data_IF_834098303045
#
_entry.id   IF_834098303045
#
_cell.length_a   1.000
_cell.length_b   1.000
_cell.length_c   1.000
_cell.angle_alpha   90.00
_cell.angle_beta   90.00
_cell.angle_gamma   90.00
#
_symmetry.space_group_name_H-M   'P 1'
#
loop_
_entity.id
_entity.type
_entity.pdbx_description
1 polymer ?
2 water ?
#
# COMPACT_ATOMS: atom_id res chain seq x y z
N UNK A 2 -10.02 -3.36 2.08
CA UNK A 2 -10.70 -2.74 0.96
C UNK A 2 -9.75 -1.81 0.20
N UNK A 3 -8.56 -1.56 0.76
CA UNK A 3 -7.54 -0.82 0.06
C UNK A 3 -6.17 -1.26 0.57
N UNK A 4 -5.19 -1.23 -0.32
CA UNK A 4 -3.82 -1.58 0.01
C UNK A 4 -2.93 -0.36 0.22
N UNK A 5 -3.21 0.74 -0.46
CA UNK A 5 -2.45 1.97 -0.35
C UNK A 5 -3.39 3.15 -0.39
N UNK A 6 -3.18 4.10 0.51
CA UNK A 6 -3.90 5.38 0.51
C UNK A 6 -2.92 6.49 0.18
N UNK A 7 -3.24 7.28 -0.86
CA UNK A 7 -2.39 8.40 -1.25
C UNK A 7 -3.19 9.70 -1.10
N UNK A 8 -2.47 10.76 -0.74
CA UNK A 8 -3.07 12.06 -0.54
C UNK A 8 -3.43 12.68 -1.89
N UNK A 9 -4.61 13.31 -1.94
CA UNK A 9 -5.03 13.98 -3.17
C UNK A 9 -4.17 15.20 -3.43
N UNK A 10 -3.56 15.26 -4.60
CA UNK A 10 -2.76 16.40 -5.01
C UNK A 10 -2.87 16.54 -6.53
N UNK A 11 -2.47 17.72 -7.01
CA UNK A 11 -2.68 18.04 -8.43
C UNK A 11 -1.90 17.08 -9.33
N UNK A 12 -0.69 16.70 -8.93
CA UNK A 12 0.15 15.80 -9.71
C UNK A 12 0.40 14.50 -8.95
N UNK A 13 -0.63 13.97 -8.32
CA UNK A 13 -0.48 12.76 -7.52
C UNK A 13 -0.19 11.56 -8.41
N UNK A 14 0.52 10.58 -7.83
CA UNK A 14 0.88 9.35 -8.52
C UNK A 14 0.34 8.16 -7.74
N UNK A 15 -0.34 7.26 -8.45
CA UNK A 15 -0.85 6.03 -7.86
C UNK A 15 0.13 4.92 -8.19
N UNK A 16 1.04 4.64 -7.25
CA UNK A 16 2.12 3.67 -7.50
C UNK A 16 1.54 2.28 -7.69
N UNK A 17 2.07 1.57 -8.69
CA UNK A 17 1.69 0.19 -8.93
C UNK A 17 2.81 -0.50 -9.70
N UNK A 18 3.54 -1.39 -9.02
CA UNK A 18 4.65 -2.12 -9.62
C UNK A 18 4.41 -3.61 -9.41
N UNK A 19 4.44 -4.37 -10.50
CA UNK A 19 4.28 -5.82 -10.43
C UNK A 19 5.44 -6.44 -9.67
N UNK A 20 5.20 -7.13 -8.56
CA UNK A 20 6.30 -7.67 -7.75
C UNK A 20 6.72 -9.09 -8.10
N UNK A 21 6.02 -9.77 -9.00
CA UNK A 21 6.29 -11.16 -9.32
C UNK A 21 7.12 -11.27 -10.59
N UNK A 22 7.58 -12.48 -10.87
CA UNK A 22 8.49 -12.74 -11.98
C UNK A 22 7.80 -13.23 -13.24
N UNK A 23 6.47 -13.33 -13.22
CA UNK A 23 5.75 -13.89 -14.37
C UNK A 23 5.71 -12.87 -15.52
N UNK A 24 5.57 -13.40 -16.73
CA UNK A 24 5.49 -12.57 -17.92
C UNK A 24 4.12 -11.91 -17.98
N UNK A 25 4.11 -10.57 -18.03
CA UNK A 25 2.87 -9.82 -18.01
C UNK A 25 2.13 -9.93 -19.34
N UNK A 26 0.80 -9.93 -19.27
CA UNK A 26 -0.04 -9.97 -20.45
C UNK A 26 -0.97 -8.78 -20.60
N UNK A 27 -1.25 -8.02 -19.53
CA UNK A 27 -2.16 -6.89 -19.60
C UNK A 27 -2.15 -6.14 -18.27
N UNK A 28 -2.38 -4.83 -18.34
CA UNK A 28 -2.71 -4.03 -17.17
C UNK A 28 -4.06 -3.37 -17.41
N UNK A 29 -4.80 -3.16 -16.33
CA UNK A 29 -6.00 -2.36 -16.38
C UNK A 29 -6.07 -1.46 -15.17
N UNK A 30 -6.31 -0.18 -15.40
CA UNK A 30 -6.58 0.79 -14.33
C UNK A 30 -8.07 1.09 -14.33
N UNK A 31 -8.72 0.86 -13.19
CA UNK A 31 -10.14 1.13 -13.04
C UNK A 31 -10.37 1.99 -11.81
N UNK A 32 -11.51 2.68 -11.81
CA UNK A 32 -11.97 3.43 -10.65
C UNK A 32 -13.38 2.97 -10.32
N UNK A 33 -13.58 2.56 -9.07
CA UNK A 33 -14.89 2.10 -8.62
C UNK A 33 -15.70 3.31 -8.18
N UNK A 34 -16.35 3.93 -9.17
CA UNK A 34 -17.18 5.10 -8.90
C UNK A 34 -18.26 4.78 -7.87
N UNK A 35 -19.04 3.73 -8.13
CA UNK A 35 -19.96 3.18 -7.17
C UNK A 35 -19.89 1.67 -7.22
N UNK A 36 -21.03 1.01 -7.43
CA UNK A 36 -20.99 -0.39 -7.82
C UNK A 36 -20.41 -0.53 -9.23
N UNK A 37 -20.71 0.42 -10.10
CA UNK A 37 -20.15 0.42 -11.45
C UNK A 37 -18.67 0.81 -11.42
N UNK A 38 -17.94 0.35 -12.42
CA UNK A 38 -16.52 0.62 -12.56
C UNK A 38 -16.25 1.36 -13.87
N UNK A 39 -15.30 2.29 -13.83
CA UNK A 39 -14.86 3.02 -15.02
C UNK A 39 -13.49 2.50 -15.41
N UNK A 40 -13.35 2.03 -16.65
CA UNK A 40 -12.08 1.51 -17.14
C UNK A 40 -11.24 2.69 -17.61
N UNK A 41 -10.26 3.09 -16.80
CA UNK A 41 -9.45 4.25 -17.12
C UNK A 41 -8.47 3.92 -18.25
N UNK A 42 -7.71 2.83 -18.09
CA UNK A 42 -6.69 2.49 -19.07
C UNK A 42 -6.55 0.97 -19.14
N UNK A 43 -6.25 0.49 -20.35
CA UNK A 43 -5.96 -0.92 -20.60
C UNK A 43 -4.75 -0.98 -21.53
N UNK A 44 -3.70 -1.65 -21.09
CA UNK A 44 -2.45 -1.73 -21.86
C UNK A 44 -2.04 -3.19 -22.05
N UNK A 45 -1.57 -3.50 -23.24
CA UNK A 45 -1.07 -4.82 -23.60
C UNK A 45 0.38 -4.71 -24.06
N UNK A 46 1.17 -5.79 -23.91
CA UNK A 46 2.60 -5.69 -24.27
C UNK A 46 2.86 -5.47 -25.75
N UNK A 47 1.84 -5.58 -26.61
CA UNK A 47 1.99 -5.23 -28.02
C UNK A 47 1.82 -3.75 -28.29
N UNK A 48 1.86 -2.92 -27.24
CA UNK A 48 1.72 -1.47 -27.30
C UNK A 48 0.33 -1.01 -27.70
N UNK A 49 -0.66 -1.90 -27.63
CA UNK A 49 -2.06 -1.49 -27.76
C UNK A 49 -2.51 -0.87 -26.45
N UNK A 50 -3.11 0.31 -26.53
CA UNK A 50 -3.45 1.08 -25.33
C UNK A 50 -4.86 1.64 -25.46
N UNK A 51 -5.73 1.26 -24.54
CA UNK A 51 -7.05 1.87 -24.39
C UNK A 51 -7.00 2.95 -23.32
N UNK A 52 -7.62 4.09 -23.60
CA UNK A 52 -7.72 5.19 -22.66
C UNK A 52 -9.16 5.70 -22.68
N UNK A 53 -9.78 5.77 -21.51
CA UNK A 53 -11.13 6.31 -21.42
C UNK A 53 -11.14 7.76 -21.88
N UNK A 54 -12.17 8.11 -22.66
CA UNK A 54 -12.17 9.41 -23.34
C UNK A 54 -12.13 10.57 -22.36
N UNK A 55 -12.75 10.44 -21.19
CA UNK A 55 -12.73 11.50 -20.20
C UNK A 55 -11.40 11.60 -19.45
N UNK A 56 -10.50 10.63 -19.64
CA UNK A 56 -9.17 10.65 -19.05
C UNK A 56 -8.09 10.84 -20.10
N UNK A 57 -8.45 11.31 -21.30
CA UNK A 57 -7.53 11.36 -22.43
C UNK A 57 -6.26 12.14 -22.09
N UNK A 58 -6.41 13.40 -21.68
CA UNK A 58 -5.28 14.26 -21.37
C UNK A 58 -5.17 14.55 -19.88
N UNK A 59 -5.66 13.64 -19.04
CA UNK A 59 -5.64 13.82 -17.60
C UNK A 59 -4.61 12.95 -16.88
N UNK A 60 -4.22 11.81 -17.46
CA UNK A 60 -3.35 10.86 -16.80
C UNK A 60 -2.22 10.46 -17.76
N UNK A 61 -1.09 10.08 -17.18
CA UNK A 61 0.04 9.60 -17.96
C UNK A 61 0.78 8.55 -17.13
N UNK A 62 1.76 7.91 -17.76
CA UNK A 62 2.52 6.82 -17.15
C UNK A 62 4.01 7.17 -17.21
N UNK A 63 4.48 7.88 -16.19
CA UNK A 63 5.89 8.27 -16.11
C UNK A 63 6.77 7.03 -16.05
N UNK A 64 6.68 6.28 -14.95
CA UNK A 64 7.18 4.91 -14.86
C UNK A 64 8.64 4.80 -15.31
N UNK A 65 9.51 5.40 -14.49
CA UNK A 65 10.95 5.38 -14.71
C UNK A 65 11.42 4.02 -15.22
N UNK A 66 12.19 4.04 -16.30
CA UNK A 66 12.58 2.83 -17.04
C UNK A 66 11.34 2.04 -17.46
N UNK A 67 10.56 2.66 -18.34
CA UNK A 67 9.26 2.13 -18.77
C UNK A 67 9.44 0.72 -19.30
N UNK A 68 8.82 -0.25 -18.63
CA UNK A 68 8.93 -1.64 -19.02
C UNK A 68 7.63 -2.38 -18.81
N UNK A 69 6.57 -1.64 -18.49
CA UNK A 69 5.21 -2.19 -18.44
C UNK A 69 5.06 -3.07 -17.21
N UNK A 70 6.15 -3.30 -16.48
CA UNK A 70 6.05 -3.83 -15.12
C UNK A 70 5.64 -2.75 -14.13
N UNK A 71 6.13 -1.53 -14.32
CA UNK A 71 5.74 -0.38 -13.52
C UNK A 71 4.67 0.39 -14.29
N UNK A 72 3.45 0.39 -13.77
CA UNK A 72 2.33 1.09 -14.41
C UNK A 72 1.69 2.07 -13.45
N UNK A 73 2.51 2.73 -12.63
CA UNK A 73 2.02 3.79 -11.76
C UNK A 73 1.34 4.88 -12.59
N UNK A 74 0.21 5.35 -12.09
CA UNK A 74 -0.62 6.31 -12.81
C UNK A 74 -0.45 7.68 -12.17
N UNK A 75 -0.02 8.65 -12.96
CA UNK A 75 0.18 10.01 -12.50
C UNK A 75 -0.86 10.92 -13.13
N UNK A 76 -1.32 11.90 -12.36
CA UNK A 76 -2.29 12.88 -12.82
C UNK A 76 -1.59 14.14 -13.25
N UNK A 77 -2.12 14.78 -14.31
CA UNK A 77 -1.60 16.07 -14.72
C UNK A 77 -2.16 17.19 -13.84
N UNK A 78 -3.48 17.25 -13.71
CA UNK A 78 -4.16 18.24 -12.86
C UNK A 78 -5.35 17.54 -12.21
N UNK A 79 -5.14 16.98 -11.03
CA UNK A 79 -6.21 16.31 -10.32
C UNK A 79 -7.06 17.31 -9.55
N UNK A 80 -8.28 16.88 -9.22
CA UNK A 80 -9.22 17.73 -8.49
C UNK A 80 -9.94 16.86 -7.46
N UNK A 81 -10.92 17.47 -6.78
CA UNK A 81 -11.65 16.77 -5.73
C UNK A 81 -12.47 15.60 -6.28
N UNK A 82 -12.85 15.64 -7.55
CA UNK A 82 -13.64 14.56 -8.12
C UNK A 82 -12.83 13.28 -8.30
N UNK A 83 -11.50 13.38 -8.31
CA UNK A 83 -10.64 12.21 -8.45
C UNK A 83 -10.50 11.42 -7.15
N UNK A 84 -11.13 11.87 -6.07
CA UNK A 84 -11.16 11.09 -4.83
C UNK A 84 -11.94 9.80 -5.07
N UNK A 85 -11.43 8.71 -4.53
CA UNK A 85 -12.11 7.43 -4.64
C UNK A 85 -11.11 6.29 -4.56
N UNK A 86 -11.61 5.10 -4.87
CA UNK A 86 -10.82 3.87 -4.83
C UNK A 86 -10.50 3.45 -6.26
N UNK A 87 -9.22 3.21 -6.52
CA UNK A 87 -8.75 2.76 -7.83
C UNK A 87 -8.24 1.33 -7.73
N UNK A 88 -8.30 0.62 -8.85
CA UNK A 88 -7.80 -0.75 -8.95
C UNK A 88 -6.76 -0.83 -10.06
N UNK A 89 -5.62 -1.40 -9.73
CA UNK A 89 -4.54 -1.65 -10.69
C UNK A 89 -4.40 -3.16 -10.84
N UNK A 90 -4.75 -3.67 -12.02
CA UNK A 90 -4.88 -5.11 -12.26
C UNK A 90 -3.83 -5.55 -13.26
N UNK A 91 -2.88 -6.36 -12.80
CA UNK A 91 -1.88 -6.98 -13.67
C UNK A 91 -2.32 -8.39 -14.01
N UNK A 92 -2.27 -8.73 -15.30
CA UNK A 92 -2.58 -10.06 -15.78
C UNK A 92 -1.33 -10.71 -16.34
N UNK A 93 -1.04 -11.92 -15.87
CA UNK A 93 0.16 -12.67 -16.26
C UNK A 93 -0.21 -14.12 -16.58
N UNK A 94 -1.23 -14.29 -17.42
CA UNK A 94 -1.76 -15.59 -17.82
C UNK A 94 -0.64 -16.57 -18.13
N UNK A 95 -0.73 -17.83 -17.65
CA UNK A 95 -1.88 -18.34 -16.91
C UNK A 95 -1.83 -18.12 -15.40
N UNK A 96 -0.84 -17.36 -14.92
CA UNK A 96 -0.56 -17.31 -13.49
C UNK A 96 -1.68 -16.66 -12.67
N UNK A 97 -2.55 -15.88 -13.30
CA UNK A 97 -3.63 -15.25 -12.58
C UNK A 97 -3.34 -13.81 -12.22
N UNK A 98 -4.38 -13.05 -11.92
CA UNK A 98 -4.23 -11.60 -11.74
C UNK A 98 -3.58 -11.22 -10.42
N UNK A 99 -2.97 -10.04 -10.42
CA UNK A 99 -2.41 -9.40 -9.23
C UNK A 99 -3.00 -8.00 -9.15
N UNK A 100 -3.80 -7.75 -8.11
CA UNK A 100 -4.54 -6.51 -7.99
C UNK A 100 -4.05 -5.69 -6.80
N UNK A 101 -3.88 -4.40 -7.02
CA UNK A 101 -3.55 -3.44 -5.97
C UNK A 101 -4.63 -2.37 -5.93
N UNK A 102 -5.24 -2.18 -4.76
CA UNK A 102 -6.31 -1.22 -4.58
C UNK A 102 -5.76 0.03 -3.91
N UNK A 103 -6.01 1.19 -4.52
CA UNK A 103 -5.47 2.47 -4.09
C UNK A 103 -6.62 3.41 -3.81
N UNK A 104 -6.66 3.96 -2.60
CA UNK A 104 -7.69 4.90 -2.19
C UNK A 104 -7.11 6.31 -2.14
N UNK A 105 -7.70 7.21 -2.91
CA UNK A 105 -7.31 8.63 -2.89
C UNK A 105 -8.25 9.36 -1.94
N UNK A 106 -7.67 10.06 -0.97
CA UNK A 106 -8.45 10.77 0.04
C UNK A 106 -8.00 12.23 0.09
N UNK A 107 -8.94 13.10 0.46
CA UNK A 107 -8.63 14.50 0.73
C UNK A 107 -8.07 14.61 2.14
N UNK A 108 -6.82 15.05 2.25
CA UNK A 108 -6.15 15.08 3.54
C UNK A 108 -4.92 15.97 3.46
N UNK A 109 -4.38 16.30 4.62
CA UNK A 109 -3.07 16.92 4.73
C UNK A 109 -2.02 15.82 4.79
N UNK A 110 -0.78 16.19 5.13
CA UNK A 110 0.28 15.21 5.29
C UNK A 110 -0.13 14.13 6.29
N UNK A 111 -0.03 12.87 5.87
CA UNK A 111 -0.40 11.76 6.74
C UNK A 111 0.48 11.68 7.98
N UNK A 112 1.68 12.27 7.94
CA UNK A 112 2.57 12.27 9.10
C UNK A 112 2.03 13.14 10.23
N UNK A 113 1.11 14.07 9.94
CA UNK A 113 0.57 14.94 10.97
C UNK A 113 -0.20 14.12 12.01
N UNK A 114 -1.04 13.20 11.55
CA UNK A 114 -1.83 12.36 12.43
C UNK A 114 -1.06 11.15 12.95
N UNK A 115 0.25 11.08 12.70
CA UNK A 115 1.09 9.97 13.17
C UNK A 115 2.32 10.51 13.87
N UNK A 116 2.16 11.13 15.03
CA UNK A 116 3.34 11.52 15.82
C UNK A 116 4.03 10.29 16.39
N UNK A 117 5.35 10.29 16.30
CA UNK A 117 6.12 9.11 16.67
C UNK A 117 6.05 8.85 18.16
N UNK A 118 5.83 7.59 18.54
CA UNK A 118 5.93 7.18 19.93
C UNK A 118 7.32 6.66 20.28
N UNK A 119 8.06 6.17 19.28
CA UNK A 119 9.37 5.59 19.49
C UNK A 119 10.30 6.01 18.37
N UNK A 120 11.59 6.12 18.70
CA UNK A 120 12.65 6.37 17.73
C UNK A 120 13.57 5.16 17.69
N UNK A 121 13.78 4.62 16.50
CA UNK A 121 14.58 3.41 16.33
C UNK A 121 15.73 3.70 15.38
N UNK A 122 16.96 3.57 15.88
CA UNK A 122 18.16 3.69 15.08
C UNK A 122 18.74 2.31 14.82
N UNK A 123 19.21 2.09 13.59
CA UNK A 123 19.81 0.82 13.22
C UNK A 123 20.79 1.04 12.08
N UNK A 124 21.79 0.17 12.01
CA UNK A 124 22.83 0.28 11.00
C UNK A 124 22.36 -0.33 9.68
N UNK A 125 22.82 0.22 8.54
CA UNK A 125 22.41 -0.32 7.24
C UNK A 125 22.90 -1.76 7.06
N UNK A 126 22.08 -2.57 6.39
CA UNK A 126 22.41 -3.94 6.13
C UNK A 126 22.01 -4.93 7.20
N UNK A 127 21.15 -4.54 8.14
CA UNK A 127 20.73 -5.40 9.23
C UNK A 127 19.23 -5.68 9.13
N UNK A 128 18.82 -6.82 9.67
CA UNK A 128 17.41 -7.17 9.76
C UNK A 128 16.80 -6.42 10.94
N UNK A 129 16.05 -5.37 10.65
CA UNK A 129 15.49 -4.50 11.67
C UNK A 129 14.18 -5.08 12.18
N UNK A 130 14.04 -5.16 13.50
CA UNK A 130 12.84 -5.69 14.12
C UNK A 130 12.00 -4.55 14.69
N UNK A 131 10.78 -4.41 14.19
CA UNK A 131 9.84 -3.41 14.68
C UNK A 131 8.85 -4.10 15.62
N UNK A 132 8.65 -3.51 16.80
CA UNK A 132 7.83 -4.11 17.83
C UNK A 132 6.62 -3.21 18.08
N UNK A 133 5.42 -3.79 17.96
CA UNK A 133 4.18 -3.09 18.25
C UNK A 133 3.86 -3.23 19.73
N UNK A 134 3.71 -2.10 20.43
CA UNK A 134 3.43 -2.09 21.85
C UNK A 134 1.93 -2.00 22.15
N UNK A 135 1.08 -2.40 21.21
CA UNK A 135 -0.36 -2.38 21.40
C UNK A 135 -0.85 -3.77 21.79
N UNK A 136 -1.86 -3.86 22.66
CA UNK A 136 -2.44 -5.16 22.98
C UNK A 136 -3.21 -5.73 21.80
N UNK A 137 -3.20 -7.06 21.70
CA UNK A 137 -3.85 -7.78 20.61
C UNK A 137 -5.09 -8.53 21.03
N UNK A 138 -5.36 -8.65 22.33
CA UNK A 138 -6.49 -9.43 22.80
C UNK A 138 -7.81 -8.68 22.54
N UNK A 139 -8.91 -9.38 22.79
CA UNK A 139 -10.23 -8.79 22.63
C UNK A 139 -10.33 -7.50 23.44
N UNK A 140 -11.01 -6.47 22.94
CA UNK A 140 -11.87 -6.42 21.74
C UNK A 140 -11.15 -6.21 20.41
N UNK A 141 -9.81 -6.19 20.41
CA UNK A 141 -9.09 -5.99 19.16
C UNK A 141 -9.36 -7.15 18.22
N UNK A 142 -9.72 -6.82 16.97
CA UNK A 142 -10.02 -7.83 15.96
C UNK A 142 -8.90 -8.04 14.95
N UNK A 143 -8.20 -6.97 14.56
CA UNK A 143 -7.08 -7.12 13.64
C UNK A 143 -6.04 -6.04 13.91
N UNK A 144 -4.81 -6.33 13.51
CA UNK A 144 -3.67 -5.45 13.72
C UNK A 144 -2.99 -5.24 12.37
N UNK A 145 -2.70 -3.99 12.02
CA UNK A 145 -2.19 -3.62 10.71
C UNK A 145 -0.87 -2.88 10.87
N UNK A 146 0.11 -3.24 10.04
CA UNK A 146 1.37 -2.52 9.94
C UNK A 146 1.36 -1.65 8.69
N UNK A 147 1.69 -0.37 8.85
CA UNK A 147 1.69 0.57 7.74
C UNK A 147 2.96 1.39 7.73
N UNK A 148 3.38 1.78 6.53
CA UNK A 148 4.44 2.76 6.34
C UNK A 148 3.80 4.10 5.99
N UNK A 149 4.06 5.11 6.83
CA UNK A 149 3.37 6.39 6.73
C UNK A 149 4.33 7.41 6.11
N UNK A 150 3.92 7.99 4.99
CA UNK A 150 4.61 9.07 4.33
C UNK A 150 3.66 10.26 4.19
N UNK A 151 4.19 11.48 3.98
CA UNK A 151 3.29 12.63 3.83
C UNK A 151 2.30 12.48 2.69
N UNK A 152 2.66 11.75 1.63
CA UNK A 152 1.81 11.65 0.44
C UNK A 152 1.09 10.32 0.31
N UNK A 153 1.52 9.28 1.02
CA UNK A 153 0.87 7.98 0.88
C UNK A 153 1.13 7.12 2.10
N UNK A 154 0.23 6.16 2.31
CA UNK A 154 0.34 5.18 3.40
C UNK A 154 0.20 3.79 2.78
N UNK A 155 1.22 2.95 2.96
CA UNK A 155 1.23 1.61 2.41
C UNK A 155 1.03 0.58 3.53
N UNK A 156 0.11 -0.35 3.31
CA UNK A 156 -0.14 -1.41 4.29
C UNK A 156 0.91 -2.49 4.11
N UNK A 157 1.74 -2.69 5.13
CA UNK A 157 2.79 -3.69 5.08
C UNK A 157 2.31 -5.06 5.54
N UNK A 158 1.35 -5.12 6.45
CA UNK A 158 0.82 -6.38 6.92
C UNK A 158 -0.52 -6.14 7.61
N UNK A 159 -1.35 -7.18 7.63
CA UNK A 159 -2.63 -7.14 8.33
C UNK A 159 -2.92 -8.54 8.85
N UNK A 160 -3.22 -8.65 10.13
CA UNK A 160 -3.40 -9.94 10.78
C UNK A 160 -4.74 -9.95 11.50
N UNK A 161 -5.64 -10.83 11.05
CA UNK A 161 -6.93 -11.06 11.72
C UNK A 161 -6.98 -12.56 12.00
N UNK A 162 -6.73 -12.94 13.25
CA UNK A 162 -6.59 -14.35 13.59
C UNK A 162 -7.89 -15.13 13.40
N UNK A 163 -9.03 -14.46 13.45
CA UNK A 163 -10.30 -15.16 13.24
C UNK A 163 -10.61 -15.35 11.76
N UNK A 164 -10.09 -14.47 10.90
CA UNK A 164 -10.36 -14.58 9.48
C UNK A 164 -9.66 -15.78 8.88
N UNK A 165 -10.37 -16.52 8.02
CA UNK A 165 -9.79 -17.69 7.38
C UNK A 165 -8.86 -17.32 6.23
N UNK A 166 -9.16 -16.25 5.51
CA UNK A 166 -8.31 -15.80 4.43
C UNK A 166 -7.28 -14.80 4.95
N UNK A 167 -6.04 -14.94 4.46
CA UNK A 167 -4.96 -14.07 4.87
C UNK A 167 -4.84 -12.87 3.93
N UNK A 168 -4.16 -11.83 4.42
CA UNK A 168 -3.94 -10.62 3.67
C UNK A 168 -2.53 -10.65 3.09
N UNK A 169 -2.42 -10.41 1.77
CA UNK A 169 -1.14 -10.35 1.09
C UNK A 169 -0.81 -8.89 0.81
N UNK A 170 0.33 -8.44 1.32
CA UNK A 170 0.74 -7.06 1.11
C UNK A 170 1.14 -6.83 -0.34
N UNK A 171 0.68 -5.71 -0.90
CA UNK A 171 1.08 -5.29 -2.23
C UNK A 171 2.28 -4.35 -2.22
N UNK A 172 2.87 -4.13 -1.06
CA UNK A 172 4.07 -3.30 -0.95
C UNK A 172 5.23 -3.98 -1.68
N UNK A 173 5.95 -3.19 -2.49
CA UNK A 173 6.99 -3.75 -3.34
C UNK A 173 8.17 -4.25 -2.52
N UNK A 174 8.66 -3.44 -1.58
CA UNK A 174 9.81 -3.83 -0.77
C UNK A 174 9.44 -4.96 0.17
N UNK A 175 10.27 -5.98 0.21
CA UNK A 175 9.95 -7.19 0.96
C UNK A 175 10.07 -6.96 2.46
N UNK A 176 9.13 -7.54 3.22
CA UNK A 176 9.14 -7.52 4.67
C UNK A 176 8.84 -8.92 5.19
N UNK A 177 9.00 -9.10 6.50
CA UNK A 177 8.72 -10.36 7.17
C UNK A 177 7.64 -10.12 8.22
N UNK A 178 6.46 -10.69 7.99
CA UNK A 178 5.33 -10.55 8.89
C UNK A 178 4.90 -11.93 9.38
N UNK A 179 4.09 -11.93 10.43
CA UNK A 179 3.67 -13.17 11.07
C UNK A 179 2.31 -12.99 11.73
N UNK A 180 1.32 -13.71 11.26
CA UNK A 180 -0.02 -13.72 11.84
C UNK A 180 -0.18 -15.06 12.55
N UNK A 181 0.27 -15.11 13.80
CA UNK A 181 0.28 -16.33 14.59
C UNK A 181 -0.74 -16.26 15.72
N UNK A 182 -1.22 -17.44 16.13
CA UNK A 182 -2.22 -17.55 17.18
C UNK A 182 -1.65 -17.35 18.58
N UNK A 183 -0.33 -17.45 18.74
CA UNK A 183 0.26 -17.32 20.05
C UNK A 183 0.28 -15.90 20.57
N UNK A 184 0.50 -15.78 21.87
CA UNK A 184 0.58 -14.48 22.53
C UNK A 184 2.03 -14.01 22.62
N UNK A 185 2.66 -13.89 21.45
CA UNK A 185 4.03 -13.41 21.36
C UNK A 185 4.04 -11.93 21.00
N UNK A 186 5.25 -11.39 20.85
CA UNK A 186 5.41 -9.99 20.49
C UNK A 186 4.93 -9.76 19.05
N UNK A 187 4.12 -8.72 18.87
CA UNK A 187 3.63 -8.35 17.54
C UNK A 187 4.76 -7.67 16.79
N UNK A 188 5.37 -8.38 15.84
CA UNK A 188 6.64 -7.98 15.26
C UNK A 188 6.50 -7.84 13.75
N UNK A 189 7.19 -6.84 13.20
CA UNK A 189 7.41 -6.72 11.76
C UNK A 189 8.91 -6.56 11.53
N UNK A 190 9.47 -7.33 10.60
CA UNK A 190 10.90 -7.37 10.36
C UNK A 190 11.18 -6.81 8.97
N UNK A 191 12.10 -5.86 8.89
CA UNK A 191 12.56 -5.30 7.62
C UNK A 191 13.90 -5.94 7.28
N UNK A 192 13.95 -6.91 6.36
CA UNK A 192 15.21 -7.59 6.07
C UNK A 192 16.17 -6.73 5.25
N UNK A 193 17.43 -6.73 5.67
CA UNK A 193 18.51 -6.02 4.98
C UNK A 193 18.14 -4.55 4.76
N UNK A 194 17.86 -3.88 5.87
CA UNK A 194 17.36 -2.52 5.81
C UNK A 194 18.41 -1.56 5.29
N UNK A 195 17.97 -0.57 4.54
CA UNK A 195 18.83 0.46 3.95
C UNK A 195 18.33 1.83 4.40
N UNK A 196 19.05 2.87 3.95
CA UNK A 196 18.65 4.23 4.27
C UNK A 196 17.29 4.58 3.68
N UNK A 197 16.93 3.96 2.56
CA UNK A 197 15.62 4.19 1.96
C UNK A 197 14.49 3.63 2.82
N UNK A 198 14.78 2.69 3.72
CA UNK A 198 13.77 2.13 4.60
C UNK A 198 13.44 3.03 5.78
N UNK A 199 14.16 4.14 5.94
CA UNK A 199 13.87 5.07 7.02
C UNK A 199 12.51 5.72 6.80
N UNK A 200 11.85 6.06 7.91
CA UNK A 200 10.56 6.70 7.86
C UNK A 200 9.70 6.26 9.02
N UNK A 201 8.42 6.65 8.94
CA UNK A 201 7.45 6.34 9.99
C UNK A 201 6.79 5.00 9.70
N UNK A 202 6.83 4.11 10.69
CA UNK A 202 6.16 2.82 10.64
C UNK A 202 5.14 2.77 11.76
N UNK A 203 3.88 2.55 11.40
CA UNK A 203 2.78 2.61 12.35
C UNK A 203 2.09 1.26 12.45
N UNK A 204 1.96 0.75 13.67
CA UNK A 204 1.15 -0.42 13.97
C UNK A 204 -0.21 0.06 14.45
N UNK A 205 -1.27 -0.52 13.88
CA UNK A 205 -2.62 -0.03 14.10
C UNK A 205 -3.54 -1.20 14.44
N UNK A 206 -4.33 -1.04 15.49
CA UNK A 206 -5.27 -2.05 15.96
C UNK A 206 -6.70 -1.57 15.76
N UNK A 207 -7.55 -2.47 15.29
CA UNK A 207 -8.98 -2.20 15.09
C UNK A 207 -9.77 -3.18 15.94
N UNK A 208 -10.74 -2.66 16.69
CA UNK A 208 -11.52 -3.46 17.63
C UNK A 208 -12.94 -3.64 17.13
N UNK A 209 -13.62 -4.64 17.71
CA UNK A 209 -15.02 -4.87 17.39
C UNK A 209 -15.89 -3.73 17.90
N UNK A 210 -15.42 -2.97 18.89
CA UNK A 210 -16.14 -1.79 19.35
C UNK A 210 -16.00 -0.61 18.41
N UNK A 211 -15.12 -0.70 17.40
CA UNK A 211 -14.87 0.39 16.49
C UNK A 211 -13.73 1.30 16.90
N UNK A 212 -13.15 1.09 18.08
CA UNK A 212 -12.08 1.96 18.56
C UNK A 212 -10.79 1.69 17.81
N UNK A 213 -10.03 2.75 17.56
CA UNK A 213 -8.79 2.69 16.78
C UNK A 213 -7.62 3.09 17.68
N UNK A 214 -6.60 2.25 17.72
CA UNK A 214 -5.36 2.54 18.43
C UNK A 214 -4.19 2.51 17.46
N UNK A 215 -3.12 3.23 17.82
CA UNK A 215 -1.96 3.32 16.95
C UNK A 215 -0.70 3.47 17.78
N UNK A 216 0.40 2.94 17.26
CA UNK A 216 1.72 3.08 17.85
C UNK A 216 2.72 3.27 16.72
N UNK A 217 3.46 4.37 16.74
CA UNK A 217 4.27 4.80 15.61
C UNK A 217 5.74 4.74 15.99
N UNK A 218 6.54 4.18 15.09
CA UNK A 218 7.99 4.11 15.25
C UNK A 218 8.64 4.93 14.14
N UNK A 219 9.52 5.85 14.53
CA UNK A 219 10.32 6.61 13.57
C UNK A 219 11.63 5.86 13.39
N UNK A 220 11.76 5.16 12.26
CA UNK A 220 12.95 4.38 11.98
C UNK A 220 13.97 5.23 11.22
N UNK A 221 15.20 5.27 11.72
CA UNK A 221 16.27 6.05 11.13
C UNK A 221 17.42 5.12 10.83
N UNK A 222 17.72 4.94 9.55
CA UNK A 222 18.83 4.12 9.08
C UNK A 222 19.82 5.05 8.41
N UNK A 223 20.89 5.41 9.13
CA UNK A 223 21.90 6.32 8.60
C UNK A 223 22.70 5.65 7.48
#
# INVERSE_FOLDING_TARGET
TLWDTTVRLSETMTLECVYPLTHNLTQVEWTKNTGTKTVSIAVYNPNHNMHIESNYLHRVHFLNSTVGFRNMSLSFYNASEADIGIYSCLFHAFPNGPWEKKIKVVWSDSFEIAAPSDSYLSAEPGQDVTLTCQLPRTWPVQQVIWEKVQPHQVDILASCNLSQETRYTSKYLRQTRSNCSQGSMKSILIIPNAMAADSGLYRCRSEAITGKNKSFVIRLIIT
#
